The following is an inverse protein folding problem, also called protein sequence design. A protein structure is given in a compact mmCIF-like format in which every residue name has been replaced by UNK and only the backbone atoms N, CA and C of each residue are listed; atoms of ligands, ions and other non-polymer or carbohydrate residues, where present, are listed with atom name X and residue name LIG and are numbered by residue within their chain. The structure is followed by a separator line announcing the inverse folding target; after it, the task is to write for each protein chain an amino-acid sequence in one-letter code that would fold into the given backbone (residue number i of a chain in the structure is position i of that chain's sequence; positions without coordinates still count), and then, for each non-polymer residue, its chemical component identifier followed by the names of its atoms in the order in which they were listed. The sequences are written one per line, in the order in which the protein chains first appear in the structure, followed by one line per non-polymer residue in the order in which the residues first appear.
data_IF_255438997872
#
_entry.id   IF_255438997872
#
_cell.length_a   1.000
_cell.length_b   1.000
_cell.length_c   1.000
_cell.angle_alpha   90.00
_cell.angle_beta   90.00
_cell.angle_gamma   90.00
#
_symmetry.space_group_name_H-M   'P 1'
#
loop_
_entity.id
_entity.type
_entity.pdbx_description
1 polymer ?
#
# COMPACT_ATOMS: atom_id res chain seq x y z
N UNK A 1 -14.18 -15.55 -7.55
CA UNK A 1 -14.65 -15.41 -8.57
C UNK A 1 -13.37 -13.62 -8.96
N UNK A 2 -13.01 -13.43 -9.84
CA UNK A 2 -12.45 -12.16 -9.22
C UNK A 2 -13.61 -11.00 -9.89
N UNK A 3 -13.24 -9.73 -9.45
CA UNK A 3 -14.31 -8.95 -9.90
C UNK A 3 -14.53 -8.04 -10.87
N UNK A 4 -13.42 -8.31 -11.84
CA UNK A 4 -12.95 -7.81 -12.93
C UNK A 4 -12.95 -8.33 -14.23
N UNK A 5 -13.42 -7.97 -15.25
CA UNK A 5 -12.87 -8.71 -16.59
C UNK A 5 -11.56 -9.16 -16.57
N UNK A 6 -10.68 -10.42 -16.51
CA UNK A 6 -9.34 -10.25 -16.35
C UNK A 6 -8.79 -10.14 -17.61
N UNK A 7 -7.88 -9.25 -17.68
CA UNK A 7 -7.36 -9.34 -19.47
C UNK A 7 -6.69 -10.17 -19.43
N UNK A 8 -6.05 -10.16 -20.82
CA UNK A 8 -5.07 -11.10 -21.20
C UNK A 8 -4.29 -12.13 -20.57
N UNK A 9 -3.57 -13.08 -20.13
CA UNK A 9 -2.89 -13.67 -19.60
C UNK A 9 -1.15 -13.02 -19.12
N UNK A 10 -1.42 -12.72 -18.11
CA UNK A 10 -0.29 -11.78 -18.09
C UNK A 10 1.40 -12.45 -17.01
N UNK A 11 2.43 -12.52 -17.76
CA UNK A 11 3.37 -12.82 -16.29
C UNK A 11 3.58 -12.49 -15.19
N UNK A 12 4.46 -12.63 -14.99
CA UNK A 12 4.80 -12.28 -13.30
C UNK A 12 6.17 -11.40 -14.04
N UNK A 13 6.07 -9.91 -13.28
CA UNK A 13 6.49 -8.80 -13.63
C UNK A 13 7.79 -9.01 -12.09
N UNK A 14 9.23 -8.96 -13.30
CA UNK A 14 10.44 -9.30 -13.06
C UNK A 14 11.58 -8.06 -12.25
N UNK A 15 12.23 -7.99 -11.81
CA UNK A 15 13.30 -7.23 -12.00
C UNK A 15 14.21 -7.27 -13.45
N UNK A 16 14.11 -8.05 -14.36
CA UNK A 16 14.11 -8.49 -15.61
C UNK A 16 13.28 -7.44 -16.26
N UNK A 17 11.81 -7.71 -16.41
CA UNK A 17 10.80 -7.05 -16.93
C UNK A 17 11.00 -5.80 -16.53
N UNK A 18 11.11 -5.34 -15.58
CA UNK A 18 11.46 -3.75 -15.24
C UNK A 18 12.50 -2.93 -16.39
N UNK A 19 14.20 -3.60 -15.99
CA UNK A 19 14.50 -3.54 -17.24
C UNK A 19 14.42 -3.23 -18.68
N UNK A 20 13.67 -4.35 -19.37
CA UNK A 20 13.23 -4.71 -20.16
C UNK A 20 12.15 -3.37 -20.54
N UNK A 21 11.10 -3.06 -19.96
CA UNK A 21 10.38 -1.66 -20.10
C UNK A 21 10.82 -0.67 -20.09
N UNK A 22 12.29 0.16 -19.66
CA UNK A 22 12.82 0.97 -20.04
C UNK A 22 13.40 0.83 -21.09
N UNK A 23 14.26 -0.10 -21.20
CA UNK A 23 14.49 -0.38 -22.94
C UNK A 23 13.63 -0.37 -23.56
N UNK A 24 12.29 -0.84 -23.46
CA UNK A 24 11.39 -0.79 -24.84
C UNK A 24 10.92 0.85 -24.83
N UNK A 25 11.22 1.91 -23.59
CA UNK A 25 10.17 2.84 -23.32
C UNK A 25 8.89 2.42 -23.03
N UNK A 26 8.43 1.49 -22.62
CA UNK A 26 7.11 1.03 -22.00
C UNK A 26 7.04 1.59 -20.43
N UNK A 27 5.95 2.15 -20.09
CA UNK A 27 5.98 2.98 -18.42
C UNK A 27 5.65 1.83 -17.51
N UNK A 28 6.38 1.94 -16.73
CA UNK A 28 5.86 1.68 -15.35
C UNK A 28 5.14 1.73 -14.45
N UNK A 29 4.44 1.16 -13.98
CA UNK A 29 3.00 1.74 -13.32
C UNK A 29 3.21 1.04 -12.08
N UNK A 30 3.52 1.94 -10.80
CA UNK A 30 3.62 1.30 -9.46
C UNK A 30 2.42 2.01 -8.48
N UNK A 31 2.17 1.08 -7.47
CA UNK A 31 0.86 1.59 -6.98
C UNK A 31 1.13 0.88 -4.98
N UNK A 32 1.27 1.92 -4.27
CA UNK A 32 1.21 1.34 -2.70
C UNK A 32 -0.16 0.47 -2.51
N UNK A 33 0.27 -1.18 -1.33
CA UNK A 33 -0.61 -1.70 -1.16
C UNK A 33 -0.37 -2.28 0.15
N UNK A 34 -1.24 -2.17 1.22
CA UNK A 34 -1.02 -2.54 2.31
C UNK A 34 -1.48 -3.90 2.76
N UNK A 35 -2.34 -4.63 2.46
CA UNK A 35 -3.58 -5.41 2.68
C UNK A 35 -3.59 -6.02 1.99
N UNK A 36 -4.64 -7.46 1.86
CA UNK A 36 -5.05 -8.30 1.38
C UNK A 36 -5.89 -8.14 0.01
N UNK A 37 -6.96 -7.12 0.54
CA UNK A 37 -7.76 -6.75 -0.63
C UNK A 37 -7.54 -5.97 -1.18
N UNK A 38 -6.53 -4.27 -0.92
CA UNK A 38 -6.18 -3.38 -1.56
C UNK A 38 -5.33 -4.19 -2.80
N UNK A 39 -4.09 -5.08 -1.83
CA UNK A 39 -2.76 -5.64 -3.03
C UNK A 39 -3.72 -6.69 -4.35
N UNK A 40 -4.81 -7.01 -3.62
CA UNK A 40 -5.54 -7.92 -5.41
C UNK A 40 -6.39 -6.99 -6.24
N UNK A 41 -7.07 -5.68 -5.72
CA UNK A 41 -7.34 -5.21 -7.18
C UNK A 41 -6.50 -4.62 -7.55
N UNK A 42 -4.75 -3.98 -6.62
CA UNK A 42 -3.89 -3.19 -7.81
C UNK A 42 -3.30 -4.46 -8.41
N UNK A 43 -3.32 -5.95 -8.62
CA UNK A 43 -2.46 -6.58 -8.77
C UNK A 43 -3.72 -6.81 -10.00
N UNK A 44 -4.89 -7.53 -10.14
CA UNK A 44 -5.79 -7.69 -11.39
C UNK A 44 -6.17 -6.60 -11.69
N UNK A 45 -6.11 -5.29 -11.02
CA UNK A 45 -5.51 -4.48 -12.53
C UNK A 45 -4.35 -4.05 -13.36
N UNK A 46 -3.35 -4.62 -12.91
CA UNK A 46 -2.39 -4.55 -13.92
C UNK A 46 -1.64 -3.85 -13.45
N UNK A 47 -1.11 -3.48 -12.43
CA UNK A 47 -0.23 -2.70 -12.18
C UNK A 47 0.83 -3.35 -11.93
N UNK A 48 2.49 -2.81 -12.80
CA UNK A 48 3.42 -3.84 -12.63
C UNK A 48 4.61 -4.17 -11.26
N UNK A 49 4.20 -3.02 -10.43
CA UNK A 49 4.60 -2.51 -9.22
C UNK A 49 3.71 -2.74 -8.13
N UNK A 50 3.66 -3.56 -7.35
CA UNK A 50 3.32 -3.12 -5.67
C UNK A 50 4.06 -3.09 -4.87
N UNK A 51 3.76 -1.87 -3.95
CA UNK A 51 5.01 -1.36 -3.01
C UNK A 51 3.71 -1.63 -1.63
N UNK A 52 4.56 -1.84 -1.05
CA UNK A 52 4.18 -2.04 0.70
C UNK A 52 5.48 -1.05 1.13
N UNK A 53 4.79 0.32 1.20
CA UNK A 53 5.92 1.69 1.17
C UNK A 53 5.25 2.07 3.07
N UNK A 54 6.23 2.51 3.51
CA UNK A 54 6.63 2.85 5.14
C UNK A 54 5.00 3.55 5.15
N UNK A 55 4.82 4.43 4.09
CA UNK A 55 3.28 5.76 3.64
C UNK A 55 2.52 5.62 4.87
N UNK A 56 2.39 3.79 4.86
CA UNK A 56 1.42 3.30 6.14
C UNK A 56 1.04 3.50 7.14
N UNK A 57 2.48 4.44 7.77
CA UNK A 57 2.31 4.90 8.87
C UNK A 57 1.35 5.51 9.37
N UNK A 58 1.15 6.38 8.20
CA UNK A 58 0.34 7.62 7.92
C UNK A 58 -1.01 7.15 7.63
N UNK A 59 -1.03 6.45 6.54
CA UNK A 59 -2.47 6.42 5.84
C UNK A 59 -3.23 5.65 6.34
N UNK A 60 -2.69 3.85 6.51
CA UNK A 60 -3.15 3.30 7.57
C UNK A 60 -3.45 3.25 9.08
N UNK A 61 -2.16 3.69 9.83
CA UNK A 61 -2.21 3.42 11.50
C UNK A 61 -2.44 4.89 11.61
N UNK A 62 -2.55 6.12 11.19
CA UNK A 62 -2.92 7.45 11.56
C UNK A 62 -1.67 7.66 12.63
N UNK A 63 -0.39 7.37 12.30
CA UNK A 63 0.75 8.65 12.31
C UNK A 63 0.83 9.64 11.94
N UNK A 64 1.64 10.22 12.49
CA UNK A 64 2.18 11.54 11.98
C UNK A 64 3.41 11.77 10.92
N UNK A 65 4.01 10.81 10.93
CA UNK A 65 5.28 10.78 10.24
C UNK A 65 5.39 9.11 10.04
N UNK A 66 6.60 8.61 9.05
CA UNK A 66 6.68 7.35 9.29
C UNK A 66 8.09 6.85 9.77
N UNK A 67 8.09 7.47 10.59
CA UNK A 67 10.10 7.21 11.58
C UNK A 67 9.09 5.98 12.88
N UNK A 68 7.74 6.11 13.13
CA UNK A 68 7.27 5.05 14.31
C UNK A 68 7.81 3.91 13.83
N UNK A 69 7.65 3.17 12.51
CA UNK A 69 7.21 1.55 12.13
C UNK A 69 8.54 1.17 12.38
N UNK A 70 7.95 0.25 12.99
CA UNK A 70 9.11 -0.98 13.29
C UNK A 70 9.61 -2.19 12.21
N UNK A 71 9.76 -2.88 11.81
CA UNK A 71 9.95 -3.88 11.21
C UNK A 71 9.00 -5.08 11.10
N UNK A 72 8.65 -5.10 12.28
CA UNK A 72 7.83 -6.17 12.59
C UNK A 72 6.07 -5.72 11.98
N UNK A 73 5.81 -4.34 12.21
CA UNK A 73 4.54 -3.75 11.33
C UNK A 73 4.64 -4.13 9.86
N UNK A 74 5.77 -3.45 9.70
CA UNK A 74 6.16 -3.45 7.94
C UNK A 74 5.79 -5.03 7.74
N UNK A 75 6.41 -6.05 8.50
CA UNK A 75 6.43 -7.50 7.60
C UNK A 75 4.86 -8.11 8.09
N UNK A 76 4.26 -7.36 9.21
CA UNK A 76 2.73 -7.57 8.67
C UNK A 76 2.13 -7.37 7.47
N UNK A 77 1.61 -6.36 7.24
CA UNK A 77 1.25 -5.44 6.15
C UNK A 77 2.08 -6.37 4.64
N UNK A 78 3.14 -6.57 5.01
CA UNK A 78 4.48 -7.24 3.46
C UNK A 78 3.66 -8.47 3.34
N UNK A 79 2.97 -9.41 4.57
CA UNK A 79 2.58 -10.84 4.63
C UNK A 79 1.40 -10.29 4.09
N UNK A 80 0.22 -9.78 4.37
CA UNK A 80 -1.08 -9.47 4.21
C UNK A 80 -1.36 -9.41 2.37
N UNK A 81 0.05 -8.41 2.02
CA UNK A 81 -0.29 -7.91 0.78
C UNK A 81 0.12 -8.96 -0.41
N UNK A 82 1.02 -9.93 -0.02
CA UNK A 82 1.26 -11.01 -0.70
C UNK A 82 0.17 -12.23 -0.89
N UNK A 83 -0.25 -11.67 0.04
CA UNK A 83 -1.72 -12.83 -0.56
C UNK A 83 -2.25 -12.62 -1.48
N UNK A 84 -2.34 -11.42 -1.90
CA UNK A 84 -2.90 -10.59 -2.86
C UNK A 84 -2.42 -10.43 -3.74
N UNK A 85 -1.16 -10.30 -3.78
CA UNK A 85 -0.42 -10.06 -5.27
C UNK A 85 0.31 -11.17 -5.79
N UNK A 86 0.06 -11.39 -7.66
CA UNK A 86 0.28 -12.86 -7.95
C UNK A 86 0.99 -12.53 -9.33
N UNK A 87 0.83 -11.07 -9.83
CA UNK A 87 1.72 -10.75 -11.07
C UNK A 87 2.80 -9.43 -11.16
N UNK A 88 1.96 -8.74 -10.20
CA UNK A 88 2.93 -7.22 -9.86
C UNK A 88 4.06 -7.91 -8.94
N UNK A 89 5.23 -7.10 -9.46
CA UNK A 89 6.09 -7.16 -8.60
C UNK A 89 6.23 -6.49 -6.65
N UNK A 90 6.37 -7.54 -6.28
CA UNK A 90 5.80 -7.38 -4.60
C UNK A 90 7.01 -6.17 -3.97
N UNK A 91 7.54 -4.95 -3.88
CA UNK A 91 8.31 -4.27 -3.49
C UNK A 91 8.23 -4.20 -1.29
N UNK A 92 9.02 -4.25 -0.45
CA UNK A 92 8.82 -3.75 0.84
C UNK A 92 9.65 -2.68 1.17
N UNK A 93 9.15 -1.36 1.50
CA UNK A 93 9.85 -0.71 2.05
C UNK A 93 10.59 -1.53 3.56
N UNK A 94 12.51 -0.75 3.60
CA UNK A 94 13.06 -0.51 4.89
C UNK A 94 12.68 0.61 5.31
N UNK A 95 11.67 0.31 6.82
CA UNK A 95 11.61 1.38 7.76
C UNK A 95 12.69 2.19 8.46
N UNK A 96 12.44 3.38 8.98
CA UNK A 96 13.60 3.97 9.58
C UNK A 96 14.34 3.54 10.72
N UNK A 97 15.73 3.33 10.83
CA UNK A 97 16.50 2.38 11.93
C UNK A 97 16.37 1.30 11.44
N UNK A 98 16.13 0.53 10.62
CA UNK A 98 16.28 -1.17 10.03
C UNK A 98 17.40 -0.99 9.33
N UNK A 99 17.89 -0.19 8.64
CA UNK A 99 19.11 0.15 7.79
C UNK A 99 20.00 0.73 8.29
N UNK A 100 19.64 2.13 8.92
CA UNK A 100 20.61 2.91 9.56
C UNK A 100 21.62 2.51 10.56
N UNK A 101 21.83 1.36 11.50
CA UNK A 101 22.87 1.30 12.31
C UNK A 101 24.22 0.76 11.32
N UNK A 102 23.90 -0.59 10.88
CA UNK A 102 24.95 -1.37 10.47
C UNK A 102 24.56 -1.67 9.00
N UNK A 103 25.85 -2.54 8.35
CA UNK A 103 24.97 -3.08 6.94
C UNK A 103 24.54 -4.89 7.69
N UNK A 104 25.53 -4.98 8.86
CA UNK A 104 24.34 -6.50 8.93
C UNK A 104 23.41 -6.61 9.64
N UNK A 105 22.69 -5.14 10.21
CA UNK A 105 21.27 -5.24 10.29
C UNK A 105 20.48 -5.00 9.18
N UNK A 106 21.19 -4.06 8.37
CA UNK A 106 20.16 -4.25 6.72
C UNK A 106 20.51 -5.23 6.25
N UNK A 107 21.37 -5.89 5.95
CA UNK A 107 21.29 -7.35 5.43
C UNK A 107 20.48 -8.21 6.04
N UNK A 108 20.12 -8.46 7.11
CA UNK A 108 19.40 -9.12 8.86
C UNK A 108 17.76 -8.87 8.29
N UNK A 109 17.48 -7.06 8.25
CA UNK A 109 16.24 -6.64 8.27
C UNK A 109 15.92 -7.18 6.42
N UNK A 110 16.55 -6.85 5.76
CA UNK A 110 16.12 -7.31 4.28
C UNK A 110 16.08 -8.70 4.24
N UNK A 111 16.79 -9.28 4.44
CA UNK A 111 16.74 -10.96 4.49
C UNK A 111 15.04 -11.17 5.16
N UNK A 112 14.43 -10.81 6.24
CA UNK A 112 13.19 -10.82 7.03
C UNK A 112 12.45 -10.37 5.85
N UNK A 113 12.35 -9.42 5.39
CA UNK A 113 11.10 -8.57 3.82
C UNK A 113 11.24 -10.15 2.66
N UNK A 114 12.08 -10.56 2.35
CA UNK A 114 12.04 -11.82 1.85
C UNK A 114 11.72 -13.02 2.14
N UNK A 115 12.23 -13.07 3.03
CA UNK A 115 11.85 -14.80 3.57
C UNK A 115 10.67 -14.63 4.74
N UNK A 116 9.92 -13.76 5.06
CA UNK A 116 9.29 -13.70 6.01
C UNK A 116 8.03 -13.41 5.43
N UNK A 117 8.09 -12.52 4.90
CA UNK A 117 7.43 -11.27 4.00
C UNK A 117 7.01 -11.87 2.64
N UNK A 118 7.95 -12.60 2.01
CA UNK A 118 7.05 -12.90 0.55
C UNK A 118 7.65 -11.27 -0.15
N UNK A 119 8.33 -10.38 0.05
CA UNK A 119 8.48 -9.62 -0.92
C UNK A 119 9.76 -10.20 -1.99
N UNK A 120 9.86 -9.28 -3.28
CA UNK A 120 10.88 -9.80 -4.35
C UNK A 120 12.03 -8.89 -3.92
N UNK A 121 11.68 -7.85 -3.43
CA UNK A 121 12.90 -6.63 -3.46
C UNK A 121 12.91 -5.54 -2.12
N UNK A 122 13.29 -5.02 -1.89
CA UNK A 122 13.48 -3.86 -0.67
C UNK A 122 13.78 -2.36 -1.24
N UNK A 123 13.18 -1.55 -0.72
CA UNK A 123 13.35 -0.52 -0.87
C UNK A 123 13.66 0.47 0.14
N UNK A 124 15.23 0.80 -0.30
CA UNK A 124 15.69 2.00 0.75
C UNK A 124 16.22 3.20 0.63
N UNK A 125 15.96 4.39 1.59
CA UNK A 125 16.33 5.45 1.23
C UNK A 125 18.00 5.73 1.49
N UNK A 126 18.07 7.00 1.00
CA UNK A 126 19.28 7.54 0.82
C UNK A 126 20.27 7.33 -0.66
N UNK A 127 20.81 8.06 -0.93
CA UNK A 127 21.81 7.99 -2.17
C UNK A 127 23.64 7.71 -1.93
N UNK A 128 24.52 8.29 -2.63
CA UNK A 128 25.93 7.82 -2.56
C UNK A 128 26.01 7.44 -0.99
N UNK A 129 25.71 8.27 0.13
CA UNK A 129 26.11 7.61 1.23
C UNK A 129 25.45 6.19 1.81
N UNK A 130 24.71 5.64 0.97
CA UNK A 130 24.31 3.98 1.34
C UNK A 130 24.44 3.11 -0.02
N UNK A 131 25.80 3.75 -0.54
CA UNK A 131 25.55 2.64 -2.02
C UNK A 131 26.54 1.79 -1.10
N UNK A 132 27.75 1.80 -0.20
CA UNK A 132 28.25 0.66 0.00
C UNK A 132 26.95 -0.61 0.91
N UNK A 133 26.41 -0.41 1.44
CA UNK A 133 25.27 -0.94 2.53
C UNK A 133 24.49 -1.29 1.46
N UNK A 134 23.97 -0.80 0.28
CA UNK A 134 22.99 -1.64 -0.70
C UNK A 134 23.53 -2.70 -1.14
N UNK A 135 24.98 -2.01 -1.83
CA UNK A 135 25.74 -3.60 -2.57
C UNK A 135 25.56 -4.73 -1.68
N UNK A 136 26.07 -4.67 -0.48
CA UNK A 136 25.72 -5.71 0.63
C UNK A 136 24.64 -6.38 0.68
N UNK A 137 23.37 -5.87 0.82
CA UNK A 137 22.25 -6.30 0.46
C UNK A 137 22.10 -7.27 -0.62
N UNK A 138 22.26 -6.39 -1.83
CA UNK A 138 22.34 -6.93 -3.60
C UNK A 138 23.82 -8.27 -3.17
N UNK A 139 24.78 -8.33 -2.62
CA UNK A 139 25.84 -9.01 -2.73
C UNK A 139 25.23 -10.46 -1.74
N UNK A 140 24.18 -10.41 -1.02
CA UNK A 140 23.41 -11.81 -0.32
C UNK A 140 22.15 -11.42 -1.24
N UNK A 141 21.66 -11.64 -2.27
CA UNK A 141 20.83 -12.20 -3.34
C UNK A 141 19.42 -11.50 -3.30
N UNK A 142 19.59 -9.77 -2.13
CA UNK A 142 18.39 -9.39 -2.13
C UNK A 142 18.04 -7.92 -3.43
N UNK A 143 17.06 -8.05 -4.18
CA UNK A 143 17.35 -6.80 -5.28
C UNK A 143 16.65 -5.38 -4.25
N UNK A 144 17.67 -4.26 -4.29
CA UNK A 144 17.15 -3.09 -3.99
C UNK A 144 16.62 -2.06 -4.90
N UNK A 145 15.68 -1.51 -4.70
CA UNK A 145 15.14 -0.01 -5.38
C UNK A 145 15.64 0.88 -4.14
N UNK A 146 16.66 2.08 -5.32
CA UNK A 146 17.37 3.31 -4.21
C UNK A 146 15.70 3.97 -4.16
N UNK A 147 16.21 5.18 -3.32
CA UNK A 147 15.03 6.15 -2.82
C UNK A 147 16.12 7.47 -2.62
N UNK A 148 15.75 8.39 -3.56
CA UNK A 148 16.78 9.59 -3.83
C UNK A 148 15.42 10.30 -3.62
N UNK A 149 16.15 11.90 -3.26
CA UNK A 149 14.73 13.53 -3.67
C UNK A 149 14.24 13.73 -2.16
N UNK A 150 13.38 14.25 -1.88
CA UNK A 150 12.61 13.94 -0.85
C UNK A 150 12.34 12.57 0.02
N UNK A 151 13.26 12.32 0.86
CA UNK A 151 13.24 10.77 1.59
C UNK A 151 12.43 11.32 3.04
N UNK A 152 11.13 10.67 3.14
CA UNK A 152 10.67 11.02 4.13
C UNK A 152 11.31 10.50 5.80
N UNK A 153 11.68 9.56 5.65
CA UNK A 153 12.87 8.90 6.74
C UNK A 153 13.36 10.09 7.02
N UNK A 154 13.84 10.75 6.41
CA UNK A 154 14.68 12.17 6.89
C UNK A 154 13.88 13.59 7.36
N UNK A 155 12.80 13.28 7.65
CA UNK A 155 11.72 14.70 7.58
C UNK A 155 12.20 15.02 9.25
N UNK A 156 12.83 14.98 9.70
CA UNK A 156 13.82 15.74 10.85
C UNK A 156 14.47 16.55 10.37
N UNK A 157 15.46 16.16 9.38
CA UNK A 157 16.83 16.46 9.33
C UNK A 157 16.19 17.53 7.67
N UNK A 158 15.38 17.41 7.21
CA UNK A 158 15.06 18.35 5.67
C UNK A 158 13.83 19.16 6.88
N UNK A 159 13.57 19.75 7.65
CA UNK A 159 12.55 19.92 8.53
C UNK A 159 11.22 19.98 7.70
N UNK A 160 10.41 19.00 6.94
CA UNK A 160 9.23 18.73 6.69
C UNK A 160 9.43 18.41 5.40
N UNK A 161 8.19 17.79 4.55
CA UNK A 161 8.16 17.62 3.16
C UNK A 161 8.44 18.51 2.19
N UNK A 162 9.57 18.89 1.92
CA UNK A 162 10.08 19.72 1.23
C UNK A 162 10.77 19.68 -0.04
N UNK A 163 10.08 19.77 -1.56
CA UNK A 163 11.01 19.46 -3.14
C UNK A 163 12.47 19.83 -2.47
N UNK A 164 12.80 18.78 -3.22
CA UNK A 164 14.38 19.13 -3.26
C UNK A 164 15.37 19.40 -4.67
N UNK A 165 16.50 19.52 -5.09
CA UNK A 165 17.55 20.17 -6.37
C UNK A 165 16.73 21.09 -6.55
N UNK A 166 16.72 22.01 -5.86
CA UNK A 166 16.17 23.29 -6.30
C UNK A 166 17.44 24.76 -6.73
N UNK A 167 18.55 24.14 -5.93
CA UNK A 167 19.88 24.72 -6.02
C UNK A 167 20.74 23.88 -7.38
N UNK A 168 21.73 24.90 -7.86
CA UNK A 168 22.78 23.48 -8.47
C UNK A 168 23.81 22.28 -7.93
N UNK A 169 24.06 23.01 -6.11
CA UNK A 169 24.80 21.94 -5.31
C UNK A 169 23.76 20.84 -4.72
N UNK A 170 22.55 21.25 -5.12
CA UNK A 170 21.17 20.31 -4.80
C UNK A 170 20.89 18.97 -5.99
N UNK A 171 21.17 19.72 -7.03
CA UNK A 171 21.14 18.85 -8.40
C UNK A 171 21.99 18.16 -8.61
N UNK A 172 23.42 18.85 -7.91
CA UNK A 172 24.44 17.98 -8.81
C UNK A 172 24.77 16.58 -7.36
N UNK A 173 24.54 17.12 -5.92
CA UNK A 173 24.05 16.15 -5.48
C UNK A 173 23.23 14.83 -5.42
N UNK A 174 22.30 15.28 -6.08
CA UNK A 174 20.93 13.71 -6.37
C UNK A 174 21.62 13.49 -7.91
N UNK A 175 22.68 13.98 -8.53
CA UNK A 175 23.15 13.07 -9.73
C UNK A 175 23.99 12.47 -9.40
N UNK A 176 25.41 12.91 -8.07
CA UNK A 176 25.80 11.82 -7.16
C UNK A 176 25.41 10.71 -6.94
N UNK A 177 24.30 10.77 -6.18
CA UNK A 177 23.54 10.24 -5.46
C UNK A 177 22.66 8.81 -6.81
N UNK A 178 22.04 9.30 -7.75
CA UNK A 178 21.89 8.42 -8.55
C UNK A 178 22.77 7.97 -9.33
N UNK A 179 24.02 7.98 -9.68
CA UNK A 179 24.40 7.27 -10.37
C UNK A 179 25.41 6.56 -9.47
N UNK A 180 25.55 6.94 -8.07
CA UNK A 180 26.28 5.92 -6.92
C UNK A 180 25.28 4.44 -6.89
N UNK A 181 23.90 4.80 -6.51
CA UNK A 181 22.68 3.99 -6.44
C UNK A 181 23.05 3.17 -7.95
N UNK A 182 23.15 3.49 -9.24
CA UNK A 182 23.25 2.64 -10.33
C UNK A 182 24.81 1.69 -10.76
N UNK A 183 25.72 2.42 -10.01
CA UNK A 183 26.67 1.66 -10.14
C UNK A 183 26.72 0.65 -8.94
N UNK A 184 25.98 1.07 -7.59
CA UNK A 184 25.96 -0.31 -6.81
C UNK A 184 24.89 -1.16 -6.98
N UNK A 185 24.18 -1.31 -8.40
CA UNK A 185 23.27 -2.25 -9.25
C UNK A 185 21.91 -2.42 -9.13
N UNK A 186 21.40 -1.47 -7.86
CA UNK A 186 19.69 -1.10 -8.01
C UNK A 186 19.14 -1.88 -8.89
N UNK A 187 17.81 -1.82 -8.64
CA UNK A 187 16.70 -2.72 -9.73
C UNK A 187 16.36 -1.43 -10.40
N UNK A 188 16.20 -0.38 -9.58
CA UNK A 188 15.51 0.67 -10.00
C UNK A 188 15.56 1.79 -8.98
N UNK A 189 15.52 2.97 -9.55
CA UNK A 189 15.75 4.35 -8.44
C UNK A 189 14.03 5.01 -8.22
N UNK A 190 13.62 5.43 -7.25
CA UNK A 190 12.97 5.97 -7.01
C UNK A 190 12.69 7.57 -6.87
N UNK A 191 12.44 8.18 -7.30
CA UNK A 191 12.48 10.15 -7.61
C UNK A 191 11.40 10.83 -6.78
N UNK A 192 11.69 11.16 -5.95
CA UNK A 192 10.26 12.16 -5.35
C UNK A 192 10.27 13.37 -4.74
N UNK A 193 9.95 13.94 -5.02
CA UNK A 193 9.25 15.69 -4.76
C UNK A 193 10.71 16.21 -5.33
N UNK A 194 11.44 16.06 -6.57
CA UNK A 194 12.20 17.29 -7.22
C UNK A 194 11.44 17.27 -8.47
N UNK A 195 12.32 18.68 -9.48
CA UNK A 195 11.74 19.30 -10.06
C UNK A 195 12.24 18.38 -11.69
N UNK A 196 10.98 18.41 -12.60
CA UNK A 196 10.58 17.67 -13.65
C UNK A 196 12.01 17.35 -14.99
N UNK A 197 13.03 18.42 -14.47
CA UNK A 197 13.82 19.16 -15.57
C UNK A 197 14.85 17.82 -15.21
N UNK A 198 15.53 17.88 -13.55
CA UNK A 198 16.28 17.08 -12.62
C UNK A 198 16.15 15.47 -12.74
N UNK A 199 14.93 15.40 -12.68
CA UNK A 199 14.32 13.72 -13.04
C UNK A 199 14.61 13.58 -13.96
N UNK A 200 14.37 14.27 -15.30
CA UNK A 200 14.43 13.93 -16.66
C UNK A 200 16.05 13.49 -17.25
N UNK A 201 16.63 14.53 -16.56
CA UNK A 201 18.65 14.32 -16.85
C UNK A 201 19.05 12.84 -15.95
N UNK A 202 18.35 12.99 -14.43
CA UNK A 202 18.87 11.74 -13.89
C UNK A 202 17.99 10.20 -14.57
N UNK A 203 17.21 10.49 -15.03
CA UNK A 203 16.21 9.14 -16.05
C UNK A 203 17.28 8.80 -17.49
N UNK A 204 17.83 9.97 -17.69
CA UNK A 204 18.48 10.01 -18.98
C UNK A 204 19.93 9.43 -18.88
N UNK A 205 20.71 9.64 -17.12
CA UNK A 205 21.85 9.27 -16.85
C UNK A 205 22.53 7.70 -16.50
N UNK A 206 21.47 7.67 -15.96
CA UNK A 206 21.39 5.88 -15.46
C UNK A 206 20.74 4.65 -16.17
N UNK A 207 21.05 3.58 -15.95
CA UNK A 207 20.93 2.74 -16.65
C UNK A 207 19.53 1.47 -15.89
N UNK A 208 19.13 2.03 -14.75
CA UNK A 208 18.42 1.42 -13.52
C UNK A 208 17.07 2.26 -14.43
N UNK A 209 16.15 1.84 -14.18
CA UNK A 209 14.60 1.96 -14.36
C UNK A 209 14.39 3.52 -13.34
N UNK A 210 13.82 4.29 -13.25
CA UNK A 210 13.45 5.03 -12.53
C UNK A 210 12.08 5.59 -12.32
N UNK A 211 11.62 5.66 -11.15
CA UNK A 211 9.72 5.78 -11.23
C UNK A 211 9.90 7.32 -9.72
N UNK A 212 8.88 8.10 -10.83
CA UNK A 212 8.53 9.48 -9.91
C UNK A 212 7.59 9.49 -9.27
N UNK A 213 7.62 10.40 -8.33
CA UNK A 213 5.96 10.77 -7.43
C UNK A 213 6.78 12.25 -7.31
N UNK A 214 5.46 12.71 -7.65
CA UNK A 214 5.97 14.44 -8.05
C UNK A 214 7.38 15.20 -8.75
N UNK A 215 7.90 14.39 -9.72
CA UNK A 215 9.23 13.87 -10.36
C UNK A 215 8.87 14.89 -11.79
N UNK A 216 7.73 14.91 -11.71
CA UNK A 216 7.25 14.81 -13.57
C UNK A 216 7.46 13.72 -14.01
N UNK A 217 6.59 13.81 -15.47
CA UNK A 217 6.69 12.76 -16.36
C UNK A 217 8.11 11.96 -17.35
N UNK A 218 9.32 12.65 -17.29
CA UNK A 218 10.37 12.24 -17.80
C UNK A 218 10.88 11.32 -16.82
N UNK A 219 10.50 10.51 -16.09
CA UNK A 219 11.10 8.77 -15.73
C UNK A 219 10.49 8.20 -16.13
N UNK A 220 11.00 6.79 -16.12
CA UNK A 220 10.72 5.71 -16.71
C UNK A 220 8.81 4.96 -16.38
N UNK A 221 8.54 5.48 -15.02
CA UNK A 221 7.47 4.77 -14.24
C UNK A 221 7.11 6.13 -13.35
N UNK A 222 5.90 5.91 -12.67
CA UNK A 222 5.23 6.68 -11.98
C UNK A 222 4.71 6.06 -10.46
N UNK A 223 4.90 5.99 -9.20
CA UNK A 223 3.87 5.89 -7.92
C UNK A 223 3.35 6.58 -8.20
N UNK A 224 2.08 6.22 -7.21
CA UNK A 224 1.12 6.94 -6.04
C UNK A 224 1.20 6.18 -4.88
N UNK A 225 0.40 7.09 -4.09
CA UNK A 225 -0.09 6.29 -2.30
C UNK A 225 -1.36 5.70 -3.09
N UNK A 226 -1.92 4.87 -2.36
CA UNK A 226 -3.28 3.90 -2.88
C UNK A 226 -4.25 5.08 -2.61
N UNK A 227 -4.25 5.40 -1.38
CA UNK A 227 -5.11 6.32 -0.34
C UNK A 227 -5.36 7.20 -1.32
N UNK A 228 -4.13 8.30 -1.57
CA UNK A 228 -4.89 9.55 -2.77
C UNK A 228 -5.11 9.37 -3.74
N UNK A 229 -5.06 8.46 -4.29
CA UNK A 229 -5.72 8.29 -5.74
C UNK A 229 -7.11 7.58 -5.50
N UNK A 230 -7.71 7.40 -4.31
CA UNK A 230 -9.17 6.78 -3.51
C UNK A 230 -10.04 8.00 -2.57
N UNK A 231 -8.94 9.21 -2.45
CA UNK A 231 -9.25 10.23 -1.38
C UNK A 231 -9.93 10.05 0.28
N UNK A 232 -8.74 8.72 0.63
CA UNK A 232 -8.48 8.12 1.79
C UNK A 232 -7.66 8.90 3.21
N UNK A 233 -6.61 10.30 2.27
CA UNK A 233 -5.66 10.70 2.47
C UNK A 233 -6.25 11.70 3.80
N UNK A 234 -7.72 12.10 4.03
CA UNK A 234 -8.29 12.98 5.20
C UNK A 234 -7.83 14.19 4.91
N UNK A 235 -7.00 14.90 4.45
CA UNK A 235 -6.41 15.88 4.27
C UNK A 235 -6.04 16.54 2.55
N UNK A 236 -5.46 17.99 2.89
CA UNK A 236 -5.26 18.36 1.44
C UNK A 236 -3.88 17.69 0.59
N UNK A 237 -3.94 17.28 -0.40
CA UNK A 237 -3.45 16.19 -1.72
C UNK A 237 -2.31 17.19 -1.84
N UNK A 238 -1.14 16.20 -1.49
CA UNK A 238 0.16 17.19 -1.61
C UNK A 238 -0.08 17.61 -3.71
N UNK A 239 0.62 18.76 -3.94
CA UNK A 239 0.41 18.85 -5.93
C UNK A 239 0.56 17.93 -6.49
N UNK A 240 1.42 17.28 -6.52
CA UNK A 240 1.74 16.05 -7.55
C UNK A 240 0.33 15.20 -7.57
N UNK A 241 -0.42 14.98 -6.41
CA UNK A 241 -1.64 13.94 -6.04
C UNK A 241 -2.64 14.26 -7.04
N UNK A 242 -2.86 13.31 -8.28
CA UNK A 242 -4.53 13.36 -8.71
C UNK A 242 -5.26 12.10 -8.32
N UNK A 243 -6.13 12.41 -7.80
CA UNK A 243 -7.69 11.59 -7.64
C UNK A 243 -7.99 10.76 -8.89
N UNK A 244 -8.25 9.73 -8.59
CA UNK A 244 -8.87 8.49 -9.99
C UNK A 244 -10.45 8.18 -9.31
N UNK A 245 -10.57 8.21 -7.81
CA UNK A 245 -12.00 8.09 -7.01
C UNK A 245 -12.08 8.63 -6.10
N UNK A 246 -13.04 8.84 -5.55
CA UNK A 246 -13.64 9.29 -3.99
C UNK A 246 -14.58 8.17 -3.24
N UNK A 247 -13.75 6.93 -2.23
CA UNK A 247 -13.79 5.92 -1.60
C UNK A 247 -14.29 6.67 -0.56
N UNK A 248 -14.21 7.38 0.20
CA UNK A 248 -14.72 8.14 1.42
C UNK A 248 -16.02 8.95 0.62
N UNK A 249 -16.42 9.32 -0.01
CA UNK A 249 -18.00 9.46 -0.21
C UNK A 249 -18.33 8.56 -0.54
N UNK A 250 -18.02 7.48 -1.21
CA UNK A 250 -19.11 6.23 -1.33
C UNK A 250 -18.84 5.26 -0.04
N UNK A 251 -17.69 4.79 0.96
CA UNK A 251 -17.93 4.67 2.43
C UNK A 251 -18.79 5.01 3.01
N UNK A 252 -18.46 6.53 2.59
CA UNK A 252 -19.75 7.33 4.09
C UNK A 252 -21.07 6.95 3.73
N UNK A 253 -21.41 7.48 2.39
CA UNK A 253 -22.79 7.17 2.05
C UNK A 253 -23.32 5.66 2.26
N UNK A 254 -22.78 4.26 1.95
CA UNK A 254 -22.96 3.20 2.45
C UNK A 254 -22.95 2.88 3.71
N UNK A 255 -21.97 3.47 4.44
CA UNK A 255 -22.39 3.30 6.04
C UNK A 255 -23.38 4.21 6.51
N UNK A 256 -24.25 5.87 6.05
CA UNK A 256 -24.99 6.09 5.94
C UNK A 256 -26.32 5.37 6.04
N UNK A 257 -26.21 4.65 4.39
CA UNK A 257 -27.54 4.37 4.47
C UNK A 257 -27.70 2.82 5.18
N UNK A 258 -26.85 2.11 5.33
CA UNK A 258 -27.14 0.86 6.69
C UNK A 258 -27.60 1.31 7.70
N UNK A 259 -27.43 2.70 8.60
CA UNK A 259 -27.64 3.48 9.89
C UNK A 259 -28.83 3.69 9.73
N UNK A 260 -29.51 4.30 8.08
CA UNK A 260 -30.66 4.60 8.31
C UNK A 260 -31.71 3.15 8.04
N UNK A 261 -31.20 2.63 7.30
CA UNK A 261 -32.72 0.61 7.03
C UNK A 261 -32.49 0.27 8.67
N UNK A 262 -31.44 0.28 9.38
CA UNK A 262 -31.38 -0.72 11.03
C UNK A 262 -32.15 0.80 11.86
N UNK A 263 -32.13 2.18 11.76
CA UNK A 263 -32.24 2.72 12.33
C UNK A 263 -34.44 2.64 12.04
N UNK A 264 -34.60 2.73 10.85
CA UNK A 264 -35.65 2.47 10.62
C UNK A 264 -36.54 1.29 10.29
N UNK A 265 -35.72 -0.09 10.87
CA UNK A 265 -36.07 -1.60 10.68
C UNK A 265 -36.45 -1.71 9.74
N UNK A 266 -35.71 -1.07 8.17
CA UNK A 266 -36.32 -1.78 7.06
C UNK A 266 -35.05 -3.17 6.84
N UNK A 267 -33.55 -2.82 7.55
CA UNK A 267 -32.87 -3.99 7.61
C UNK A 267 -32.55 -4.48 9.20
N UNK A 268 -32.39 -6.11 9.27
CA UNK A 268 -32.94 -6.87 8.44
C UNK A 268 -33.92 -6.91 8.00
N UNK A 269 -34.42 -7.04 6.70
CA UNK A 269 -35.96 -7.37 5.79
C UNK A 269 -36.15 -9.13 5.92
N UNK A 270 -37.32 -9.28 5.58
CA UNK A 270 -38.04 -10.43 6.32
C UNK A 270 -36.97 -11.69 5.44
N UNK A 271 -36.68 -11.16 4.20
CA UNK A 271 -35.71 -11.90 3.33
C UNK A 271 -34.18 -12.01 3.10
N UNK A 272 -33.84 -10.96 4.12
CA UNK A 272 -32.34 -11.48 5.20
C UNK A 272 -32.70 -12.33 6.30
N UNK A 273 -33.88 -12.76 6.66
CA UNK A 273 -33.67 -13.56 7.88
C UNK A 273 -34.16 -15.07 7.97
N UNK A 274 -33.97 -15.52 8.66
CA UNK A 274 -33.87 -17.06 8.65
C UNK A 274 -34.93 -17.46 9.08
N UNK A 275 -36.24 -18.48 8.36
CA UNK A 275 -37.19 -18.84 9.05
C UNK A 275 -37.33 -20.31 9.65
N UNK A 276 -38.48 -20.54 10.50
CA UNK A 276 -38.60 -21.89 11.28
C UNK A 276 -39.29 -22.91 9.74
N UNK A 277 -38.88 -23.81 9.78
CA UNK A 277 -39.55 -24.74 9.19
C UNK A 277 -41.02 -24.50 9.37
N UNK A 278 -42.02 -25.12 8.48
CA UNK A 278 -43.33 -24.73 8.86
C UNK A 278 -43.87 -25.33 10.06
N UNK A 279 -42.98 -27.01 10.28
CA UNK A 279 -43.74 -28.08 11.07
C UNK A 279 -43.58 -27.44 12.57
N UNK A 280 -41.56 -26.75 12.33
CA UNK A 280 -41.37 -26.15 13.69
C UNK A 280 -42.32 -24.79 14.15
N UNK A 281 -42.40 -24.06 13.15
CA UNK A 281 -43.24 -22.80 13.30
C UNK A 281 -44.30 -23.03 14.19
N UNK A 282 -45.00 -24.16 13.88
CA UNK A 282 -46.44 -25.00 14.28
C UNK A 282 -46.87 -25.47 15.61
N UNK A 283 -45.62 -26.23 16.03
CA UNK A 283 -45.33 -26.65 16.93
C UNK A 283 -44.95 -25.81 18.28
N UNK A 284 -44.08 -24.35 18.04
CA UNK A 284 -44.18 -23.21 18.34
C UNK A 284 -45.58 -22.38 18.99
N UNK A 285 -45.89 -22.18 18.07
CA UNK A 285 -47.37 -21.97 18.30
C UNK A 285 -48.39 -22.66 19.44
N UNK A 286 -48.49 -23.98 18.82
CA UNK A 286 -49.21 -24.61 20.06
C UNK A 286 -48.63 -24.30 21.71
N UNK A 287 -46.97 -24.47 21.63
CA UNK A 287 -46.86 -24.32 23.04
C UNK A 287 -47.13 -22.76 23.28
N UNK A 288 -47.10 -22.27 22.86
CA UNK A 288 -47.05 -20.61 23.57
C UNK A 288 -48.75 -20.32 23.80
N UNK A 289 -49.37 -20.85 22.91
CA UNK A 289 -51.14 -20.96 23.44
C UNK A 289 -51.08 -20.96 24.84
N UNK A 290 -50.63 -22.64 24.65
CA UNK A 290 -50.77 -23.50 26.24
C UNK A 290 -50.11 -22.49 26.88
N UNK A 291 -48.88 -22.02 27.32
CA UNK A 291 -48.62 -20.90 27.97
C UNK A 291 -48.93 -19.66 28.25
N UNK A 292 -49.97 -19.37 27.51
CA UNK A 292 -51.00 -17.99 27.69
C UNK A 292 -51.98 -18.69 28.76
N UNK A 293 -52.87 -19.56 28.19
CA UNK A 293 -53.64 -20.40 28.76
C UNK A 293 -52.75 -20.65 30.07
N UNK A 294 -52.13 -21.16 30.75
CA UNK A 294 -51.39 -21.22 31.84
C UNK A 294 -51.42 -20.12 32.51
N UNK A 295 -51.22 -19.24 32.31
CA UNK A 295 -50.78 -17.77 32.54
C UNK A 295 -51.65 -16.52 33.44
N UNK A 296 -52.76 -16.72 32.37
CA UNK A 296 -54.16 -16.40 32.26
C UNK A 296 -54.94 -16.98 33.69
N UNK A 297 -55.03 -18.40 33.27
CA UNK A 297 -55.92 -18.74 34.92
C UNK A 297 -54.77 -18.21 36.42
N UNK A 298 -53.37 -18.37 36.31
CA UNK A 298 -52.93 -17.87 37.00
C UNK A 298 -52.85 -16.30 37.89
N UNK A 299 -53.28 -15.03 36.92
CA UNK A 299 -53.41 -14.07 37.39
C UNK A 299 -55.06 -13.92 38.17
N UNK A 300 -55.97 -14.96 37.30
CA UNK A 300 -57.63 -14.72 38.07
C UNK A 300 -58.14 -15.33 39.04
N UNK A 301 -56.29 -16.50 39.54
CA UNK A 301 -56.43 -16.97 41.21
C UNK A 301 -55.98 -15.94 42.16
N UNK A 302 -55.01 -14.81 41.62
CA UNK A 302 -54.72 -14.29 42.25
C UNK A 302 -55.41 -12.56 43.17
N UNK A 303 -56.03 -12.27 42.57
CA UNK A 303 -57.10 -11.41 42.84
C UNK A 303 -58.64 -11.81 43.48
N UNK A 304 -58.61 -12.67 43.81
CA UNK A 304 -59.49 -13.26 45.67
C UNK A 304 -58.24 -12.83 46.66
#
# INVERSE_FOLDING_TARGET
MSLTPIGVPRHKITVASLKEKKLQHEPISCLTAYDYSSARLVDEADIDIVLVGDSLAMTMLGHENTLSLTVDEMLHHVKAARRGTSKALLIADMPYGSFHVSSEDAVRNATRFVKEGGAEMVKVEGGDKRADLIRRIIDAEIPVAGHIGLTPQSVNRMGGFKVQGKSLSDIEQLMRDATALDRAGVACIFLEGIPREVAEMVTNEVAAPTIGIGAGPGCDGQVLVFHDILNLTFGAPAKFVRRYGDAAAEITHAVQAYRADVTSRKYPADGESYHLSAETKRALELLLERKRAMRGRRQITAVE
#
